data_IF_167216029401
#
_entry.id   IF_167216029401
#
_cell.length_a   1.000
_cell.length_b   1.000
_cell.length_c   1.000
_cell.angle_alpha   90.00
_cell.angle_beta   90.00
_cell.angle_gamma   90.00
#
_symmetry.space_group_name_H-M   'P 1'
#
loop_
_entity.id
_entity.type
_entity.pdbx_description
1 polymer ?
#
# COMPACT_ATOMS: atom_id res chain seq x y z
N UNK A 1 20.62 7.78 11.50
CA UNK A 1 20.74 7.25 9.81
C UNK A 1 19.08 6.35 9.90
N UNK A 2 18.45 6.56 9.17
CA UNK A 2 17.19 6.13 9.07
C UNK A 2 17.24 4.13 8.70
N UNK A 3 16.70 3.70 9.04
CA UNK A 3 16.95 2.91 9.41
C UNK A 3 15.55 2.23 7.62
N UNK A 4 16.36 0.69 7.37
CA UNK A 4 16.35 0.32 5.85
C UNK A 4 14.97 0.31 5.52
N UNK A 5 14.07 -0.04 6.87
CA UNK A 5 12.66 -0.59 6.46
C UNK A 5 11.80 -0.60 5.99
N UNK A 6 11.78 1.18 5.92
CA UNK A 6 10.68 2.55 6.02
C UNK A 6 10.76 2.65 4.48
N UNK A 7 11.36 2.23 3.36
CA UNK A 7 11.75 2.58 1.96
C UNK A 7 10.74 1.20 1.68
N UNK A 8 10.49 0.17 1.61
CA UNK A 8 10.00 -1.16 0.73
C UNK A 8 8.54 -0.75 1.34
N UNK A 9 7.79 -0.39 2.48
CA UNK A 9 6.63 -0.61 2.35
C UNK A 9 6.06 0.75 1.37
N UNK A 10 7.09 1.75 1.51
CA UNK A 10 5.93 3.05 0.41
C UNK A 10 6.04 2.35 -0.60
N UNK A 11 6.85 1.87 -1.38
CA UNK A 11 7.07 1.14 -3.10
C UNK A 11 5.80 -0.04 -3.00
N UNK A 12 5.26 -0.83 -2.00
CA UNK A 12 4.59 -1.68 -1.94
C UNK A 12 3.07 -0.88 -1.72
N UNK A 13 2.75 -0.01 -1.54
CA UNK A 13 1.87 0.73 -0.78
C UNK A 13 0.92 -0.20 0.32
N UNK A 14 2.02 -0.64 1.04
CA UNK A 14 1.97 -0.87 2.45
C UNK A 14 2.08 0.23 3.55
N UNK A 15 0.43 -0.30 4.29
CA UNK A 15 0.22 1.10 5.13
C UNK A 15 1.54 0.80 6.29
N UNK A 16 2.87 1.83 6.28
CA UNK A 16 3.66 2.00 7.24
C UNK A 16 3.18 2.86 9.02
N UNK A 17 2.53 2.11 9.22
CA UNK A 17 1.88 2.43 11.02
C UNK A 17 3.01 2.73 11.54
N UNK A 18 3.77 3.58 11.51
CA UNK A 18 4.96 4.03 12.40
C UNK A 18 4.53 4.22 14.07
N UNK A 19 2.93 4.84 14.21
CA UNK A 19 2.50 4.76 15.56
C UNK A 19 1.28 4.31 15.88
N UNK A 20 0.98 4.35 16.83
CA UNK A 20 -0.49 3.39 17.29
C UNK A 20 -1.55 3.97 16.66
N UNK A 21 -1.78 5.35 16.98
CA UNK A 21 -2.53 6.44 16.26
C UNK A 21 -3.00 6.31 14.86
N UNK A 22 -2.11 6.08 13.63
CA UNK A 22 -2.32 5.80 12.43
C UNK A 22 -2.45 4.81 12.32
N UNK A 23 -2.77 3.37 13.05
CA UNK A 23 -3.29 2.48 12.86
C UNK A 23 -4.70 2.56 13.20
N UNK A 24 -4.90 2.91 14.32
CA UNK A 24 -6.54 3.85 14.38
C UNK A 24 -7.08 4.32 13.57
N UNK A 25 -6.56 5.25 13.53
CA UNK A 25 -7.25 5.83 12.55
C UNK A 25 -7.34 5.14 11.20
N UNK A 26 -6.44 4.31 10.85
CA UNK A 26 -6.87 3.19 9.68
C UNK A 26 -7.67 2.28 9.93
N UNK A 27 -7.98 1.66 11.06
CA UNK A 27 -8.99 0.76 11.35
C UNK A 27 -9.95 1.74 10.72
N UNK A 28 -10.38 3.05 11.45
CA UNK A 28 -11.63 3.62 11.62
C UNK A 28 -12.14 4.04 9.96
N UNK A 29 -11.13 4.54 9.08
CA UNK A 29 -11.20 4.95 7.56
C UNK A 29 -11.75 3.81 7.35
N UNK A 30 -11.39 2.58 7.51
CA UNK A 30 -11.08 1.28 6.34
C UNK A 30 -12.67 0.93 6.58
N UNK A 31 -13.35 1.17 8.47
CA UNK A 31 -14.86 0.41 8.47
C UNK A 31 -15.47 1.14 8.03
N UNK A 32 -15.25 2.98 7.85
CA UNK A 32 -15.99 3.77 7.24
C UNK A 32 -16.54 3.44 5.46
N UNK A 33 -15.16 2.72 5.26
CA UNK A 33 -15.11 2.82 3.56
C UNK A 33 -15.64 1.35 3.39
N UNK A 34 -15.84 0.27 3.66
CA UNK A 34 -16.36 -0.84 3.51
C UNK A 34 -17.83 -0.93 3.54
N UNK A 35 -19.11 -0.54 4.32
CA UNK A 35 -20.01 0.12 3.49
C UNK A 35 -20.38 0.74 2.30
N UNK A 36 -19.28 1.35 1.73
CA UNK A 36 -19.34 2.39 0.35
C UNK A 36 -19.35 1.16 -0.25
N UNK A 37 -18.65 0.07 -0.44
CA UNK A 37 -18.64 -0.90 -1.24
C UNK A 37 -16.89 -0.60 -1.54
N UNK A 38 -16.05 0.14 -0.64
CA UNK A 38 -14.73 0.45 -1.33
C UNK A 38 -13.78 -0.73 -1.38
N UNK A 39 -14.18 -1.97 -1.34
CA UNK A 39 -13.57 -3.47 -1.57
C UNK A 39 -14.18 -4.25 -2.66
N UNK A 40 -15.45 -3.76 -2.99
CA UNK A 40 -16.23 -4.50 -4.42
C UNK A 40 -15.47 -4.16 -5.45
N UNK A 41 -14.38 -3.81 -6.08
CA UNK A 41 -13.51 -3.66 -7.07
C UNK A 41 -12.20 -4.55 -6.68
N UNK A 42 -11.99 -4.60 -5.26
CA UNK A 42 -10.87 -5.61 -4.75
C UNK A 42 -11.49 -7.70 -5.17
N UNK A 43 -10.27 -7.64 -5.78
CA UNK A 43 -10.34 -9.17 -6.06
C UNK A 43 -9.12 -10.07 -5.91
N UNK A 44 -9.21 -10.58 -4.86
CA UNK A 44 -7.88 -11.95 -4.52
C UNK A 44 -7.73 -12.16 -5.54
N UNK A 45 -5.78 -12.08 -5.51
CA UNK A 45 -5.04 -12.82 -6.68
C UNK A 45 -5.31 -11.56 -8.11
N UNK A 46 -6.39 -10.71 -8.04
CA UNK A 46 -5.97 -10.05 -9.23
C UNK A 46 -5.00 -8.73 -8.73
N UNK A 47 -3.95 -8.63 -9.74
CA UNK A 47 -2.73 -7.44 -9.63
C UNK A 47 -3.35 -6.07 -10.15
N UNK A 48 -4.14 -4.90 -9.81
CA UNK A 48 -4.21 -3.81 -10.61
C UNK A 48 -3.49 -3.69 -12.00
N UNK A 49 -3.71 -2.74 -13.01
CA UNK A 49 -3.00 -2.91 -14.11
C UNK A 49 -1.58 -1.98 -13.62
N UNK A 50 -1.78 -0.58 -12.92
CA UNK A 50 -1.37 0.30 -12.60
C UNK A 50 0.12 -0.61 -11.67
N UNK A 51 -0.43 -1.38 -11.11
CA UNK A 51 0.83 -2.27 -9.98
C UNK A 51 2.19 -2.92 -11.57
N UNK A 52 3.11 -2.52 -11.45
CA UNK A 52 4.14 -3.24 -12.50
C UNK A 52 5.28 -3.17 -11.54
N UNK A 53 6.31 -4.18 -12.50
CA UNK A 53 7.85 -4.73 -11.55
C UNK A 53 8.32 -3.35 -11.22
N UNK A 54 9.46 -3.49 -10.24
CA UNK A 54 9.65 -2.13 -10.31
C UNK A 54 11.45 -1.84 -11.28
N UNK A 55 11.38 -3.27 -12.11
CA UNK A 55 12.38 -2.91 -13.33
C UNK A 55 11.96 -2.53 -14.14
N UNK A 56 10.03 -2.46 -14.54
CA UNK A 56 9.88 -1.40 -15.95
C UNK A 56 9.65 -0.58 -15.53
N UNK A 57 9.74 -0.09 -13.85
CA UNK A 57 9.69 1.92 -13.36
C UNK A 57 11.67 2.11 -13.74
N UNK A 58 12.05 1.29 -13.30
CA UNK A 58 13.40 1.74 -13.13
C UNK A 58 13.74 1.20 -14.48
N UNK A 59 14.17 1.74 -15.56
CA UNK A 59 14.65 1.35 -16.81
C UNK A 59 16.05 0.80 -16.39
N UNK A 60 16.91 -0.46 -16.91
CA UNK A 60 17.89 -1.02 -16.36
C UNK A 60 19.03 0.08 -16.73
N UNK A 61 19.43 0.61 -15.86
CA UNK A 61 20.72 1.09 -15.51
C UNK A 61 21.71 0.81 -16.09
N UNK A 62 22.73 1.28 -17.53
CA UNK A 62 23.72 1.15 -18.03
C UNK A 62 24.79 0.30 -17.36
#
# INVERSE_FOLDING_TARGET
>A
MPSLKSWNAIDFGLLLLNNARTADLFVESLARKIPQGGLRSYSEGRKPTEVRSWREFVRKRA
#
